data_IF_381576025005
#
_entry.id   IF_381576025005
#
_cell.length_a   1.000
_cell.length_b   1.000
_cell.length_c   1.000
_cell.angle_alpha   90.00
_cell.angle_beta   90.00
_cell.angle_gamma   90.00
#
_symmetry.space_group_name_H-M   'P 1'
#
loop_
_entity.id
_entity.type
_entity.pdbx_description
1 polymer ?
#
# COMPACT_ATOMS: atom_id res chain seq x y z
N UNK A 1 21.28 -11.00 -7.68
CA UNK A 1 20.65 -11.92 -8.89
C UNK A 1 19.25 -11.86 -8.62
N UNK A 2 18.62 -12.52 -7.99
CA UNK A 2 17.03 -12.71 -7.69
C UNK A 2 16.13 -12.27 -7.85
N UNK A 3 16.42 -10.46 -7.37
CA UNK A 3 15.75 -9.62 -7.42
C UNK A 3 15.02 -8.88 -8.79
N UNK A 4 16.06 -8.87 -10.06
CA UNK A 4 16.25 -9.16 -11.15
C UNK A 4 15.20 -9.84 -11.93
N UNK A 5 15.10 -11.24 -11.72
CA UNK A 5 15.03 -12.26 -12.44
C UNK A 5 13.13 -12.38 -12.14
N UNK A 6 12.75 -11.83 -11.19
CA UNK A 6 11.25 -11.76 -10.84
C UNK A 6 10.30 -11.05 -11.60
N UNK A 7 9.68 -11.63 -12.42
CA UNK A 7 8.56 -11.08 -13.64
C UNK A 7 7.18 -10.82 -12.73
N UNK A 8 6.93 -9.54 -12.67
CA UNK A 8 5.80 -9.21 -11.90
C UNK A 8 4.48 -9.68 -13.13
N UNK A 9 3.45 -9.67 -12.92
CA UNK A 9 1.94 -9.62 -13.81
C UNK A 9 1.20 -8.92 -13.27
N UNK A 10 0.36 -7.81 -14.05
CA UNK A 10 -0.58 -7.18 -13.67
C UNK A 10 -1.82 -7.43 -14.42
N UNK A 11 -2.93 -7.68 -14.77
CA UNK A 11 -4.29 -7.97 -15.67
C UNK A 11 -5.08 -6.87 -15.43
N UNK A 12 -5.65 -6.30 -16.73
CA UNK A 12 -6.93 -5.07 -16.68
C UNK A 12 -7.40 -5.80 -17.89
N UNK A 13 -8.62 -5.28 -17.84
CA UNK A 13 -9.12 -5.24 -18.67
C UNK A 13 -8.83 -6.53 -20.35
N UNK A 14 -8.83 -7.56 -19.94
CA UNK A 14 -7.95 -8.79 -20.59
C UNK A 14 -6.69 -8.80 -21.05
N UNK A 15 -6.11 -7.29 -20.95
CA UNK A 15 -4.55 -7.66 -21.86
C UNK A 15 -3.81 -8.13 -19.95
N UNK A 16 -2.72 -8.78 -20.17
CA UNK A 16 -1.92 -9.03 -19.14
C UNK A 16 -0.15 -8.59 -19.55
N UNK A 17 -0.14 -7.39 -19.01
CA UNK A 17 1.48 -7.20 -18.56
C UNK A 17 2.72 -7.57 -17.64
N UNK A 18 3.62 -8.11 -18.19
CA UNK A 18 4.89 -8.55 -17.54
C UNK A 18 6.19 -7.30 -16.77
N UNK A 19 6.38 -7.26 -16.02
CA UNK A 19 7.58 -5.98 -15.71
C UNK A 19 8.13 -6.65 -14.70
N UNK A 20 9.76 -6.16 -14.74
CA UNK A 20 10.01 -6.37 -13.88
C UNK A 20 10.56 -5.12 -12.94
N UNK A 21 11.15 -5.47 -11.75
CA UNK A 21 11.03 -4.39 -10.28
C UNK A 21 11.73 -3.45 -10.92
N UNK A 22 12.91 -4.04 -10.74
CA UNK A 22 14.63 -3.28 -10.96
C UNK A 22 15.04 -3.86 -12.81
N UNK A 23 15.43 -2.62 -13.43
CA UNK A 23 16.13 -2.98 -14.92
C UNK A 23 17.41 -3.61 -14.61
N UNK A 24 18.33 -2.61 -13.58
CA UNK A 24 19.42 -3.45 -13.06
C UNK A 24 19.73 -2.65 -11.44
N UNK A 25 20.74 -3.87 -11.23
CA UNK A 25 21.29 -4.01 -9.74
C UNK A 25 22.99 -3.83 -9.76
N UNK A 26 23.43 -2.65 -9.76
CA UNK A 26 24.57 -2.67 -9.97
C UNK A 26 25.29 -2.99 -8.09
N UNK A 27 26.05 -3.64 -7.59
CA UNK A 27 26.85 -3.87 -6.16
C UNK A 27 28.21 -3.63 -6.34
N UNK A 28 28.15 -2.59 -5.61
CA UNK A 28 29.97 -2.00 -5.61
C UNK A 28 30.46 -2.65 -3.99
N UNK A 29 31.19 -3.84 -3.95
CA UNK A 29 31.92 -4.51 -3.21
C UNK A 29 32.68 -3.76 -2.75
N UNK A 30 34.15 -3.22 -4.08
CA UNK A 30 35.44 -2.50 -3.67
C UNK A 30 35.26 -1.88 -2.78
N UNK A 31 33.78 -0.57 -2.63
CA UNK A 31 34.25 0.32 -1.84
C UNK A 31 34.44 0.41 -0.48
N UNK A 32 35.30 1.82 -0.43
CA UNK A 32 35.40 1.41 1.18
C UNK A 32 34.44 1.21 2.24
N UNK A 33 33.13 1.57 1.43
CA UNK A 33 31.57 1.12 2.19
C UNK A 33 30.78 0.22 0.94
N UNK A 34 30.85 -0.92 1.33
CA UNK A 34 29.88 -1.78 -0.10
C UNK A 34 28.63 -0.51 -0.33
N UNK A 35 28.33 -0.81 -1.57
CA UNK A 35 26.85 -0.25 -1.40
C UNK A 35 25.96 -0.82 -2.73
N UNK A 36 24.85 -0.55 -3.06
CA UNK A 36 24.14 -1.22 -4.21
C UNK A 36 23.38 -0.20 -5.04
N UNK A 37 23.54 0.30 -6.34
CA UNK A 37 22.70 1.12 -7.05
C UNK A 37 21.93 0.44 -7.30
N UNK A 38 20.63 0.12 -7.37
CA UNK A 38 19.14 -0.16 -8.07
C UNK A 38 18.56 0.78 -9.00
N UNK A 39 18.19 0.24 -10.20
CA UNK A 39 17.93 1.23 -11.42
C UNK A 39 16.39 0.41 -11.06
N UNK A 40 15.16 1.23 -11.15
CA UNK A 40 13.76 0.97 -11.11
C UNK A 40 13.09 0.64 -12.34
N UNK A 41 12.85 -0.58 -13.01
CA UNK A 41 11.75 -0.86 -14.27
C UNK A 41 11.07 0.49 -14.28
N UNK A 42 10.51 0.65 -16.13
CA UNK A 42 10.23 1.79 -16.00
C UNK A 42 8.76 2.29 -15.96
N UNK A 43 7.91 0.99 -15.63
CA UNK A 43 6.82 1.01 -15.17
C UNK A 43 7.02 1.64 -13.49
N UNK A 44 7.53 0.75 -12.73
CA UNK A 44 7.78 1.28 -11.54
C UNK A 44 8.37 2.66 -11.43
N UNK A 45 8.93 3.17 -12.35
CA UNK A 45 9.43 4.42 -11.99
C UNK A 45 8.74 5.61 -12.60
N UNK A 46 7.97 5.28 -13.89
CA UNK A 46 6.75 6.36 -14.15
C UNK A 46 5.33 5.90 -12.83
N UNK A 47 5.26 4.90 -12.10
CA UNK A 47 4.13 4.80 -10.84
C UNK A 47 4.80 6.28 -10.00
N UNK A 48 5.77 5.87 -10.17
CA UNK A 48 6.42 7.18 -8.84
C UNK A 48 6.64 8.43 -9.26
N UNK A 49 7.24 8.65 -10.21
CA UNK A 49 6.67 9.70 -10.97
C UNK A 49 5.59 10.38 -11.14
N UNK A 50 4.41 9.49 -11.34
CA UNK A 50 3.07 10.19 -11.82
C UNK A 50 2.32 9.72 -10.31
N UNK A 51 2.81 9.73 -8.94
CA UNK A 51 2.45 9.55 -7.54
C UNK A 51 1.07 8.51 -7.61
N UNK A 52 1.16 7.44 -8.26
CA UNK A 52 0.49 6.79 -8.14
C UNK A 52 0.75 5.29 -6.96
N UNK A 53 1.70 5.81 -6.25
CA UNK A 53 2.52 4.81 -5.41
C UNK A 53 1.72 5.82 -4.20
N UNK A 54 1.22 4.72 -3.09
CA UNK A 54 0.88 5.88 -1.45
C UNK A 54 2.40 5.41 -0.93
N UNK A 55 2.19 6.40 -0.10
CA UNK A 55 3.20 6.59 0.79
C UNK A 55 3.27 5.97 2.16
N UNK A 56 3.59 5.26 2.93
CA UNK A 56 2.86 4.75 3.94
C UNK A 56 4.19 4.35 5.00
N UNK A 57 4.15 5.47 5.87
CA UNK A 57 5.36 5.42 6.97
C UNK A 57 5.59 4.22 7.66
N UNK A 58 7.00 3.79 7.74
CA UNK A 58 7.36 2.76 8.62
C UNK A 58 6.47 2.65 9.56
N UNK A 59 6.63 3.87 10.58
CA UNK A 59 5.92 3.57 11.97
C UNK A 59 4.73 3.52 12.16
N UNK A 60 3.23 3.50 11.33
CA UNK A 60 2.51 3.00 11.13
C UNK A 60 1.85 1.62 10.93
N UNK A 61 2.97 1.57 9.97
CA UNK A 61 3.34 -0.12 9.89
C UNK A 61 4.06 -0.86 10.66
N UNK A 62 4.76 -0.51 11.40
CA UNK A 62 5.51 -1.15 12.27
C UNK A 62 4.79 -1.31 13.97
N UNK A 63 3.51 -0.53 14.33
CA UNK A 63 2.77 -0.44 15.26
C UNK A 63 1.68 -1.89 15.34
N UNK A 64 1.51 -2.08 14.02
CA UNK A 64 0.49 -3.09 13.42
C UNK A 64 0.84 -4.79 14.00
N UNK A 65 0.60 -4.92 15.11
CA UNK A 65 1.13 -6.10 15.57
C UNK A 65 0.24 -7.60 14.66
N UNK A 66 -0.91 -7.77 14.48
CA UNK A 66 -1.69 -8.44 14.04
C UNK A 66 -1.21 -8.55 12.37
N UNK A 67 -0.75 -9.57 12.09
CA UNK A 67 -0.17 -10.13 10.46
C UNK A 67 -1.46 -9.57 9.46
N UNK A 68 -2.78 -9.85 9.90
CA UNK A 68 -4.05 -9.20 9.18
C UNK A 68 -4.06 -8.00 9.04
N UNK A 69 -3.88 -7.34 9.68
CA UNK A 69 -3.99 -5.64 9.99
C UNK A 69 -2.30 -5.03 9.35
N UNK A 70 -1.27 -6.02 9.09
CA UNK A 70 -0.22 -5.52 7.99
C UNK A 70 -0.43 -5.70 6.44
N UNK A 71 -1.22 -7.17 6.47
CA UNK A 71 -1.78 -7.16 5.04
C UNK A 71 -2.67 -6.46 5.01
N UNK A 72 -3.48 -5.52 5.40
CA UNK A 72 -4.39 -4.76 4.62
C UNK A 72 -4.17 -3.61 4.97
N UNK A 73 -2.76 -3.00 5.81
CA UNK A 73 -2.69 -1.61 5.82
C UNK A 73 -2.41 -0.72 4.78
N UNK A 74 -1.96 -1.11 3.41
CA UNK A 74 -2.02 -0.43 2.68
C UNK A 74 -3.51 -0.60 1.62
N UNK A 75 -4.15 -1.39 1.40
CA UNK A 75 -5.53 -1.23 0.99
C UNK A 75 -6.14 -0.16 1.87
N UNK A 76 -6.03 -0.14 3.49
CA UNK A 76 -7.02 0.56 4.17
C UNK A 76 -6.57 2.28 4.30
N UNK A 77 -5.04 2.41 3.53
CA UNK A 77 -4.47 3.54 3.43
C UNK A 77 -5.10 4.27 1.89
N UNK A 78 -5.14 3.34 1.30
CA UNK A 78 -5.53 3.38 0.11
C UNK A 78 -7.00 4.37 -0.16
N UNK A 79 -7.84 3.47 0.61
CA UNK A 79 -9.39 3.59 0.78
C UNK A 79 -9.77 4.92 1.74
N UNK A 80 -8.78 5.13 2.81
CA UNK A 80 -8.46 6.45 3.38
C UNK A 80 -8.65 7.80 2.38
N UNK A 81 -7.56 7.47 1.52
CA UNK A 81 -7.42 8.38 0.63
C UNK A 81 -8.11 8.82 -0.70
N UNK A 82 -9.12 7.22 -1.14
CA UNK A 82 -10.35 7.56 -2.40
C UNK A 82 -11.26 8.21 -1.42
N UNK A 83 -11.42 7.91 -0.20
CA UNK A 83 -12.99 8.75 0.33
C UNK A 83 -12.91 9.35 1.20
N UNK A 84 -11.79 10.56 0.66
CA UNK A 84 -11.94 11.61 1.84
C UNK A 84 -12.96 12.93 1.81
N UNK A 85 -13.66 13.01 1.24
CA UNK A 85 -14.94 13.70 0.93
C UNK A 85 -15.84 12.96 1.34
N UNK A 86 -16.03 11.55 1.14
CA UNK A 86 -17.37 11.03 2.11
C UNK A 86 -17.09 10.69 3.38
N UNK A 87 -15.86 10.33 4.30
CA UNK A 87 -15.04 9.80 5.16
C UNK A 87 -15.62 8.40 5.40
N UNK A 88 -16.20 7.78 4.87
CA UNK A 88 -16.96 6.61 4.45
C UNK A 88 -17.55 5.91 3.73
N UNK A 89 -17.70 4.50 4.29
CA UNK A 89 -17.71 3.58 2.92
C UNK A 89 -17.96 2.40 3.62
N UNK A 90 -18.77 1.38 2.74
CA UNK A 90 -18.86 0.12 2.72
C UNK A 90 -18.17 -1.24 2.30
N UNK A 91 -17.49 -2.03 2.90
CA UNK A 91 -17.19 -3.01 2.64
C UNK A 91 -17.38 -4.71 2.78
N UNK A 92 -17.68 -5.41 1.59
CA UNK A 92 -18.08 -6.54 1.57
C UNK A 92 -16.80 -7.73 2.17
N UNK A 93 -17.13 -8.75 2.80
CA UNK A 93 -16.14 -9.86 3.18
C UNK A 93 -15.88 -10.15 1.68
N UNK A 94 -16.65 -9.93 0.56
CA UNK A 94 -15.53 -10.47 -0.99
C UNK A 94 -14.34 -9.60 -0.85
N UNK A 95 -14.60 -8.12 -0.85
CA UNK A 95 -13.46 -7.05 -0.79
C UNK A 95 -12.17 -7.66 -0.09
N UNK A 96 -12.32 -8.03 1.14
CA UNK A 96 -11.54 -8.07 2.10
C UNK A 96 -10.87 -9.98 1.51
N UNK A 97 -11.48 -10.29 0.87
CA UNK A 97 -11.05 -11.99 0.04
C UNK A 97 -10.12 -11.45 -0.83
N UNK A 98 -10.11 -10.51 -1.88
CA UNK A 98 -9.65 -10.35 -2.97
C UNK A 98 -8.38 -9.32 -2.65
N UNK A 99 -8.08 -8.79 -0.99
CA UNK A 99 -6.78 -8.81 -0.70
C UNK A 99 -6.31 -9.56 0.05
N UNK A 100 -6.77 -10.46 0.75
CA UNK A 100 -6.15 -11.94 1.63
C UNK A 100 -6.23 -12.82 0.96
N UNK A 101 -5.45 -13.95 0.95
CA UNK A 101 -5.85 -15.47 0.97
C UNK A 101 -6.31 -15.54 2.33
N UNK A 102 -7.25 -15.87 2.39
CA UNK A 102 -7.63 -16.76 3.40
C UNK A 102 -7.04 -18.00 3.70
N UNK A 103 -6.59 -18.69 5.04
CA UNK A 103 -6.01 -20.15 4.76
C UNK A 103 -7.74 -21.42 5.54
N UNK A 104 -8.16 -20.66 5.96
CA UNK A 104 -9.86 -20.74 6.85
C UNK A 104 -10.77 -20.86 5.52
N UNK A 105 -11.16 -21.99 4.99
CA UNK A 105 -12.67 -21.74 4.57
C UNK A 105 -14.18 -21.33 4.98
N UNK A 106 -13.31 -21.04 6.74
CA UNK A 106 -14.61 -20.70 7.59
C UNK A 106 -14.81 -19.13 7.61
N UNK A 107 -16.30 -18.91 7.19
CA UNK A 107 -16.15 -16.99 6.59
C UNK A 107 -16.45 -16.50 7.76
N UNK A 108 -17.26 -16.98 8.90
CA UNK A 108 -17.17 -16.49 10.19
C UNK A 108 -16.03 -16.21 11.08
N UNK A 109 -15.29 -16.94 11.41
CA UNK A 109 -13.70 -17.03 11.73
C UNK A 109 -12.85 -15.79 11.03
N UNK A 110 -12.97 -15.84 9.61
CA UNK A 110 -12.21 -14.82 9.13
C UNK A 110 -13.12 -13.46 9.30
N UNK A 111 -14.43 -13.14 9.26
CA UNK A 111 -14.84 -11.79 9.59
C UNK A 111 -14.43 -11.36 11.05
N UNK A 112 -14.41 -12.71 11.66
CA UNK A 112 -13.59 -11.86 12.98
C UNK A 112 -12.42 -11.34 13.11
N UNK A 113 -11.45 -12.13 12.18
CA UNK A 113 -10.07 -11.72 12.15
C UNK A 113 -9.83 -10.52 11.21
N UNK A 114 -10.85 -9.92 10.45
CA UNK A 114 -11.38 -8.72 9.73
C UNK A 114 -11.55 -7.71 10.98
N UNK A 115 -12.77 -8.33 11.77
CA UNK A 115 -13.06 -7.13 13.10
C UNK A 115 -11.61 -6.94 13.95
N UNK A 116 -10.80 -7.84 14.24
CA UNK A 116 -9.49 -7.75 14.58
C UNK A 116 -8.89 -7.02 14.53
N UNK A 117 -8.43 -6.87 13.07
CA UNK A 117 -7.68 -5.72 12.29
C UNK A 117 -8.05 -4.79 12.27
N UNK A 118 -9.38 -4.37 11.93
CA UNK A 118 -9.85 -3.17 11.83
C UNK A 118 -9.95 -2.48 12.74
N UNK A 119 -10.45 -3.09 14.65
CA UNK A 119 -10.23 -2.51 15.84
C UNK A 119 -8.38 -2.12 15.70
N UNK A 120 -7.65 -2.95 15.09
CA UNK A 120 -6.29 -2.11 15.56
C UNK A 120 -5.88 -0.74 14.95
N UNK A 121 -6.46 -0.69 13.62
CA UNK A 121 -6.87 0.25 13.47
C UNK A 121 -7.00 1.45 14.35
N UNK A 122 -8.32 1.22 14.59
CA UNK A 122 -8.68 2.38 15.20
C UNK A 122 -8.10 2.64 16.55
N UNK A 123 -7.48 1.69 17.13
CA UNK A 123 -6.96 1.69 18.45
C UNK A 123 -5.39 2.68 18.45
N UNK A 124 -4.82 2.33 16.83
CA UNK A 124 -3.42 3.04 16.98
C UNK A 124 -3.64 3.89 16.16
N UNK A 125 -5.25 4.70 16.09
CA UNK A 125 -5.45 5.60 14.88
C UNK A 125 -4.94 5.57 13.40
N UNK A 126 -4.73 4.77 13.00
CA UNK A 126 -4.27 4.02 11.42
C UNK A 126 -5.42 4.46 10.58
N UNK A 127 -5.50 5.59 9.64
CA UNK A 127 -6.59 5.38 8.90
C UNK A 127 -7.80 5.20 9.24
N UNK A 128 -8.19 4.25 9.84
CA UNK A 128 -9.61 4.37 10.24
C UNK A 128 -9.81 4.74 11.89
N UNK A 129 -11.30 5.57 11.92
CA UNK A 129 -11.62 6.30 12.79
C UNK A 129 -12.23 5.23 13.85
N UNK A 130 -13.00 4.68 13.05
CA UNK A 130 -14.39 4.10 13.56
C UNK A 130 -15.24 2.94 12.51
N UNK A 131 -15.28 1.64 12.94
CA UNK A 131 -16.01 0.90 11.99
C UNK A 131 -17.18 0.01 12.64
N UNK A 132 -18.48 -0.30 11.90
CA UNK A 132 -19.41 -1.30 12.43
C UNK A 132 -19.57 -2.41 11.32
N UNK A 133 -20.04 -3.56 11.99
CA UNK A 133 -20.53 -4.83 11.34
C UNK A 133 -22.04 -4.57 11.19
N UNK A 134 -21.98 -4.92 9.68
CA UNK A 134 -23.71 -4.68 10.09
C UNK A 134 -24.50 -5.63 8.82
N UNK A 135 -25.31 -6.50 8.81
CA UNK A 135 -25.89 -7.45 8.22
C UNK A 135 -24.34 -8.25 6.88
N UNK A 136 -23.43 -8.18 7.78
CA UNK A 136 -21.91 -8.85 7.64
C UNK A 136 -21.23 -7.76 5.97
N UNK A 137 -21.81 -6.59 6.30
CA UNK A 137 -20.57 -5.64 5.33
C UNK A 137 -20.25 -4.72 6.73
N UNK A 138 -18.90 -4.48 6.20
CA UNK A 138 -18.05 -3.46 7.49
C UNK A 138 -18.61 -2.30 6.57
N UNK A 139 -18.99 -1.16 7.25
CA UNK A 139 -19.18 0.30 7.26
C UNK A 139 -17.49 0.87 8.03
N UNK A 140 -17.04 1.77 7.19
CA UNK A 140 -15.73 1.88 7.91
C UNK A 140 -15.91 3.65 7.33
N UNK A 141 -15.44 4.62 8.99
CA UNK A 141 -15.39 5.87 8.67
C UNK A 141 -13.85 6.22 8.81
N UNK A 142 -13.34 7.09 7.82
CA UNK A 142 -11.65 7.06 8.19
C UNK A 142 -11.05 8.20 8.85
N UNK A 143 -10.48 8.23 8.89
CA UNK A 143 -9.88 9.67 9.78
C UNK A 143 -9.13 10.41 8.54
N UNK A 144 -9.28 11.77 8.68
CA UNK A 144 -8.92 12.68 8.07
C UNK A 144 -7.31 12.34 7.46
N UNK A 145 -6.57 12.73 6.76
CA UNK A 145 -5.40 12.91 6.03
C UNK A 145 -4.63 13.64 7.19
N UNK A 146 -3.66 13.81 7.45
CA UNK A 146 -2.70 14.54 7.58
C UNK A 146 -1.97 15.31 6.92
N UNK A 147 -1.89 16.38 7.59
CA UNK A 147 -1.39 17.99 6.27
C UNK A 147 0.00 17.18 5.60
N UNK A 148 0.91 16.02 6.75
CA UNK A 148 1.97 15.70 5.72
C UNK A 148 1.81 14.76 4.79
N UNK A 149 0.49 13.81 4.60
CA UNK A 149 -0.04 13.07 3.83
C UNK A 149 -0.61 14.21 2.19
N UNK A 150 -1.63 15.21 3.19
CA UNK A 150 -1.80 16.31 2.26
C UNK A 150 -0.83 16.72 1.36
N UNK A 151 0.87 17.30 1.94
CA UNK A 151 1.52 17.75 1.67
C UNK A 151 2.26 16.86 0.36
N UNK A 152 2.42 15.15 0.55
CA UNK A 152 2.68 14.13 0.30
C UNK A 152 2.09 14.01 -1.54
N UNK A 153 1.19 14.01 -1.46
CA UNK A 153 -0.17 13.64 -2.76
C UNK A 153 -0.22 15.16 -3.14
N UNK A 154 0.30 16.01 -2.78
CA UNK A 154 -0.06 17.66 -3.46
C UNK A 154 1.39 17.35 -4.50
N UNK A 155 2.55 16.70 -3.67
CA UNK A 155 4.04 17.27 -4.14
C UNK A 155 4.18 17.44 -5.99
N UNK A 156 4.90 18.23 -5.83
CA UNK A 156 4.93 19.07 -7.23
C UNK A 156 6.01 17.84 -8.49
N UNK A 157 5.61 17.72 -8.82
CA UNK A 157 6.60 16.91 -9.97
C UNK A 157 7.45 17.43 -10.69
N UNK A 158 7.26 18.89 -11.15
CA UNK A 158 8.57 20.08 -11.49
C UNK A 158 9.92 19.81 -10.35
N UNK A 159 9.84 19.49 -9.23
CA UNK A 159 10.52 19.56 -8.61
C UNK A 159 11.53 18.27 -8.21
N UNK A 160 11.25 16.98 -8.81
CA UNK A 160 11.46 15.68 -8.93
C UNK A 160 12.67 15.64 -10.12
N UNK A 161 11.82 16.27 -11.48
CA UNK A 161 12.33 16.31 -12.53
C UNK A 161 13.67 17.58 -12.51
N UNK A 162 13.98 18.38 -11.88
CA UNK A 162 14.80 19.57 -11.39
C UNK A 162 15.97 18.81 -10.31
N UNK A 163 15.34 18.14 -9.88
CA UNK A 163 16.45 17.63 -8.60
C UNK A 163 17.50 15.91 -9.30
N UNK A 164 16.97 15.72 -10.26
CA UNK A 164 17.51 14.50 -11.22
C UNK A 164 18.48 15.08 -12.23
N UNK A 165 18.34 15.98 -12.77
CA UNK A 165 19.10 17.12 -13.80
C UNK A 165 20.31 17.64 -13.21
N UNK A 166 20.61 17.74 -11.86
CA UNK A 166 21.72 18.45 -11.05
C UNK A 166 22.42 17.13 -10.77
N UNK A 167 22.35 16.03 -10.90
CA UNK A 167 23.06 14.35 -10.18
C UNK A 167 24.10 14.23 -11.70
#
# INVERSE_FOLDING_TARGET
RKLVEYNFSYEEEGSKMYFNLFDNITIKEDAERPYAIAQFGEILSNAIIQKKLISITSASYDILTNNLSRIICYAMKREQIANQETKMNEYSYTYFQKIVRFKLKNKKKNMQLIQESLQEFVENQIAIKHFELRNGIFIIQFLPLSDAEIEDLNFDRTKLIQSNREL
#
